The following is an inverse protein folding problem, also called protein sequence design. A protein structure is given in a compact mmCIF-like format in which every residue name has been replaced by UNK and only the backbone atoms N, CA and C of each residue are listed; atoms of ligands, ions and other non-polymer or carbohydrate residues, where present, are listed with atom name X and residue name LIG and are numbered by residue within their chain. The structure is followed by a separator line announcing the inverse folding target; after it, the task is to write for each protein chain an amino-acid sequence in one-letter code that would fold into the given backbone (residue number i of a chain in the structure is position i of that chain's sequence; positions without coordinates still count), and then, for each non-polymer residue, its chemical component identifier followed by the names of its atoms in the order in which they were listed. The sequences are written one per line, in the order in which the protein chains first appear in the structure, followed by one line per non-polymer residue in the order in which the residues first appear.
data_IF_620431377133
#
_entry.id   IF_620431377133
#
_cell.length_a   1.000
_cell.length_b   1.000
_cell.length_c   1.000
_cell.angle_alpha   90.00
_cell.angle_beta   90.00
_cell.angle_gamma   90.00
#
_symmetry.space_group_name_H-M   'P 1'
#
loop_
_entity.id
_entity.type
_entity.pdbx_description
1 polymer ?
#
# COMPACT_ATOMS: atom_id res chain seq x y z
N UNK A 1 -3.57 13.37 9.06
CA UNK A 1 -2.32 14.05 8.00
C UNK A 1 -3.20 14.63 6.66
N UNK A 2 -3.65 13.76 6.46
CA UNK A 2 -4.26 13.67 5.18
C UNK A 2 -5.98 14.64 5.42
N UNK A 3 -6.74 14.13 6.34
CA UNK A 3 -7.69 15.18 6.58
C UNK A 3 -7.61 16.60 6.74
N UNK A 4 -6.42 16.74 7.86
CA UNK A 4 -5.92 17.96 7.95
C UNK A 4 -5.37 18.72 6.97
N UNK A 5 -4.72 18.51 5.96
CA UNK A 5 -4.81 18.68 5.10
C UNK A 5 -5.91 19.32 3.92
N UNK A 6 -6.52 18.86 4.17
CA UNK A 6 -7.93 18.97 3.32
C UNK A 6 -8.87 20.14 3.95
N UNK A 7 -9.00 19.44 5.31
CA UNK A 7 -9.49 20.68 6.10
C UNK A 7 -8.72 22.47 6.00
N UNK A 8 -7.45 22.49 6.08
CA UNK A 8 -6.55 23.46 6.06
C UNK A 8 -6.89 23.93 4.27
N UNK A 9 -6.74 23.13 3.45
CA UNK A 9 -6.51 23.46 2.36
C UNK A 9 -8.16 24.12 1.70
N UNK A 10 -9.08 23.62 1.92
CA UNK A 10 -10.29 24.05 1.83
C UNK A 10 -11.09 24.69 2.48
N UNK A 11 -11.15 24.33 3.83
CA UNK A 11 -11.66 25.04 4.97
C UNK A 11 -11.44 26.31 5.46
N UNK A 12 -10.16 26.35 5.34
CA UNK A 12 -9.68 28.14 5.78
C UNK A 12 -9.84 29.55 4.57
N UNK A 13 -9.71 28.87 3.40
CA UNK A 13 -10.42 29.42 2.41
C UNK A 13 -11.79 29.56 2.60
N UNK A 14 -12.29 28.72 2.24
CA UNK A 14 -14.16 29.01 2.57
C UNK A 14 -14.50 30.29 3.71
N UNK A 15 -13.93 29.75 5.17
CA UNK A 15 -14.22 30.67 6.21
C UNK A 15 -13.47 32.12 5.71
N UNK A 16 -12.47 32.03 5.29
CA UNK A 16 -12.31 33.55 5.14
C UNK A 16 -12.59 34.49 4.21
N UNK A 17 -12.64 33.43 2.93
CA UNK A 17 -13.89 34.04 2.19
C UNK A 17 -15.40 34.95 2.25
N UNK A 18 -16.11 34.02 2.88
CA UNK A 18 -17.55 33.75 4.01
C UNK A 18 -17.39 35.19 4.92
N UNK A 19 -15.77 35.19 5.44
CA UNK A 19 -16.21 36.08 6.31
C UNK A 19 -15.93 37.87 5.61
N UNK A 20 -14.67 37.28 5.15
CA UNK A 20 -14.68 38.31 3.99
C UNK A 20 -16.47 38.93 3.01
N UNK A 21 -16.72 38.35 2.74
CA UNK A 21 -17.99 38.34 2.08
C UNK A 21 -19.23 39.51 3.02
N UNK A 22 -19.15 39.08 4.43
CA UNK A 22 -20.03 39.33 5.57
C UNK A 22 -19.54 40.81 5.99
N UNK A 23 -18.08 41.37 5.83
CA UNK A 23 -17.85 42.33 6.70
C UNK A 23 -17.78 43.60 5.07
N UNK A 24 -17.54 42.94 3.99
CA UNK A 24 -17.84 43.85 2.82
C UNK A 24 -16.75 44.93 2.56
N UNK A 25 -15.46 44.64 3.20
CA UNK A 25 -14.76 45.48 2.78
C UNK A 25 -13.34 45.26 1.58
N UNK A 26 -13.27 46.25 1.22
CA UNK A 26 -11.96 45.58 -0.27
C UNK A 26 -11.06 45.23 0.44
N UNK A 27 -10.14 45.75 1.56
CA UNK A 27 -9.00 45.06 1.78
C UNK A 27 -9.23 44.13 2.48
N UNK A 28 -10.67 43.60 3.07
CA UNK A 28 -10.61 42.57 4.00
C UNK A 28 -10.69 40.95 2.67
N UNK A 29 -11.24 41.17 1.67
CA UNK A 29 -11.61 40.40 0.65
C UNK A 29 -9.69 39.99 -0.21
N UNK A 30 -9.25 41.23 -0.10
CA UNK A 30 -7.74 41.27 -0.98
C UNK A 30 -7.15 40.27 0.53
N UNK A 31 -6.67 40.32 1.60
CA UNK A 31 -6.25 39.83 3.14
C UNK A 31 -7.16 37.93 2.85
N UNK A 32 -8.17 37.90 2.73
CA UNK A 32 -8.75 36.64 2.07
C UNK A 32 -8.02 35.86 1.11
N UNK A 33 -7.91 36.59 0.04
CA UNK A 33 -7.49 35.77 -1.15
C UNK A 33 -6.06 35.59 -1.15
N UNK A 34 -5.73 36.47 -0.47
CA UNK A 34 -3.81 35.96 -0.12
C UNK A 34 -3.67 35.11 0.91
N UNK A 35 -4.43 35.28 1.86
CA UNK A 35 -4.12 33.91 3.40
C UNK A 35 -4.94 32.58 2.62
N UNK A 36 -6.33 32.73 1.95
CA UNK A 36 -6.42 31.22 0.97
C UNK A 36 -6.07 30.85 0.09
N UNK A 37 -5.09 31.43 -1.00
CA UNK A 37 -4.00 30.96 -1.90
C UNK A 37 -2.82 30.32 -0.98
N UNK A 38 -2.65 30.60 -0.04
CA UNK A 38 -1.46 29.86 0.88
C UNK A 38 -2.09 29.04 1.52
N UNK A 39 -2.97 29.07 2.16
CA UNK A 39 -3.90 27.77 2.70
C UNK A 39 -3.92 26.57 1.82
N UNK A 40 -4.57 26.73 0.48
CA UNK A 40 -4.42 25.83 -0.85
C UNK A 40 -3.11 25.34 -0.83
N UNK A 41 -2.16 26.28 -0.97
CA UNK A 41 -0.96 25.42 -1.17
C UNK A 41 -0.36 25.00 -0.11
N UNK A 42 -0.53 24.85 0.95
CA UNK A 42 -0.07 24.55 2.43
C UNK A 42 -0.70 23.05 2.12
N UNK A 43 -2.04 23.03 2.26
CA UNK A 43 -3.23 21.99 2.35
C UNK A 43 -2.32 21.04 1.16
N UNK A 44 -2.07 21.39 0.12
CA UNK A 44 -1.84 20.28 -1.04
C UNK A 44 -0.66 19.47 -0.97
N UNK A 45 0.28 20.56 -0.45
CA UNK A 45 1.36 20.16 0.10
C UNK A 45 1.71 18.63 1.34
N UNK A 46 0.36 19.17 2.47
CA UNK A 46 0.24 18.01 3.77
C UNK A 46 -0.11 16.88 2.98
N UNK A 47 -1.30 16.93 2.15
CA UNK A 47 -2.06 16.09 1.46
C UNK A 47 -0.39 14.99 0.72
N UNK A 48 0.06 15.63 -0.05
CA UNK A 48 1.56 14.94 -0.72
C UNK A 48 2.22 14.07 0.27
N UNK A 49 2.65 14.77 1.17
CA UNK A 49 3.60 13.81 2.25
C UNK A 49 2.55 13.50 3.15
N UNK A 50 1.24 13.59 3.49
CA UNK A 50 0.92 12.05 3.93
C UNK A 50 0.75 10.99 3.14
N UNK A 51 1.04 10.99 1.59
CA UNK A 51 1.11 9.36 1.20
C UNK A 51 2.65 8.94 1.32
N UNK A 52 3.51 10.23 1.21
CA UNK A 52 4.69 9.25 1.63
C UNK A 52 4.79 7.77 2.57
N UNK A 53 4.28 7.67 3.77
CA UNK A 53 4.39 6.52 4.85
C UNK A 53 3.57 5.59 4.20
N UNK A 54 2.16 5.95 3.24
CA UNK A 54 1.54 5.01 2.62
C UNK A 54 2.38 3.85 1.20
N UNK A 55 3.50 5.25 1.30
CA UNK A 55 4.02 4.43 -0.22
C UNK A 55 5.25 3.11 0.19
N UNK A 56 6.05 3.69 1.39
CA UNK A 56 6.81 3.22 2.12
C UNK A 56 6.69 1.70 2.90
N UNK A 57 5.34 1.99 3.26
CA UNK A 57 4.60 0.73 4.18
C UNK A 57 3.85 -0.07 2.91
N UNK A 58 3.45 -0.39 1.69
CA UNK A 58 3.43 -0.80 0.33
C UNK A 58 5.17 -1.22 -0.14
N UNK A 59 5.81 -1.02 -0.06
CA UNK A 59 7.21 -1.56 -0.54
C UNK A 59 7.80 -2.59 0.21
N UNK A 60 7.68 -2.01 1.77
CA UNK A 60 7.98 -3.52 2.69
C UNK A 60 6.90 -4.48 2.88
N UNK A 61 5.71 -4.83 2.51
CA UNK A 61 4.78 -5.75 2.63
C UNK A 61 5.11 -6.00 0.83
N UNK A 62 5.76 -5.62 -0.02
CA UNK A 62 5.86 -6.43 -1.28
C UNK A 62 7.25 -7.15 -0.73
N UNK A 63 7.95 -6.79 -0.62
CA UNK A 63 9.35 -7.51 0.05
C UNK A 63 8.95 -8.36 0.90
N UNK A 64 8.74 -8.76 1.80
CA UNK A 64 7.89 -9.77 3.23
C UNK A 64 7.44 -10.82 1.57
N UNK A 65 6.45 -10.41 1.08
CA UNK A 65 5.65 -11.63 0.47
C UNK A 65 6.43 -11.87 -0.86
N UNK A 66 7.29 -11.27 -1.28
CA UNK A 66 8.35 -11.97 -1.99
C UNK A 66 9.28 -13.01 -1.53
N UNK A 67 9.71 -12.89 0.02
CA UNK A 67 10.60 -13.51 0.69
C UNK A 67 9.80 -14.63 0.97
N UNK A 68 8.10 -14.44 1.06
CA UNK A 68 7.30 -15.75 1.54
C UNK A 68 6.88 -16.67 0.33
N UNK A 69 7.04 -16.00 -0.93
CA UNK A 69 6.69 -16.61 -2.05
C UNK A 69 7.64 -17.45 -2.77
N UNK A 70 9.20 -16.95 -2.04
CA UNK A 70 10.48 -17.87 -2.36
C UNK A 70 10.42 -19.10 -1.25
N UNK A 71 10.06 -18.93 -0.46
CA UNK A 71 9.64 -19.90 1.03
C UNK A 71 8.74 -21.35 0.56
N UNK A 72 8.00 -20.84 -0.38
CA UNK A 72 6.97 -21.86 -0.77
C UNK A 72 7.22 -22.11 -1.93
N UNK A 73 8.20 -21.44 -3.19
CA UNK A 73 8.46 -22.22 -3.95
C UNK A 73 9.37 -23.31 -3.48
N UNK A 74 10.32 -22.90 -2.76
CA UNK A 74 11.46 -23.62 -2.05
C UNK A 74 10.41 -25.21 -1.38
N UNK A 75 9.75 -25.08 -0.37
CA UNK A 75 9.08 -26.15 0.12
C UNK A 75 8.21 -26.75 -1.14
N UNK A 76 7.89 -26.34 -2.23
CA UNK A 76 7.05 -27.07 -3.14
C UNK A 76 8.18 -28.02 -4.10
N UNK A 77 9.27 -27.35 -4.05
CA UNK A 77 10.16 -28.08 -4.60
C UNK A 77 10.57 -29.67 -3.55
N UNK A 78 10.72 -29.18 -2.63
CA UNK A 78 11.40 -29.88 -1.62
C UNK A 78 10.04 -31.29 -1.53
N UNK A 79 8.73 -30.93 -1.52
CA UNK A 79 7.58 -32.10 -1.73
C UNK A 79 7.73 -32.44 -2.83
N UNK A 80 7.89 -31.71 -3.86
CA UNK A 80 7.78 -32.76 -5.07
C UNK A 80 9.27 -34.07 -5.48
N UNK A 81 9.95 -33.71 -4.89
CA UNK A 81 11.29 -34.14 -4.76
C UNK A 81 10.85 -35.93 -3.49
N UNK A 82 10.24 -35.18 -2.41
CA UNK A 82 9.65 -36.11 -1.82
C UNK A 82 8.78 -37.07 -2.76
N UNK A 83 7.90 -36.46 -3.36
CA UNK A 83 7.06 -37.38 -4.08
C UNK A 83 7.56 -38.15 -5.42
N UNK A 84 8.50 -37.83 -6.20
CA UNK A 84 9.37 -38.54 -6.80
C UNK A 84 10.26 -40.04 -6.10
N UNK A 85 10.93 -39.64 -4.98
CA UNK A 85 11.52 -40.42 -3.81
C UNK A 85 9.91 -41.78 -3.42
N UNK A 86 8.74 -41.32 -3.15
CA UNK A 86 7.69 -42.21 -3.07
C UNK A 86 7.42 -42.96 -4.36
N UNK A 87 7.28 -42.28 -5.52
CA UNK A 87 6.97 -43.07 -6.59
C UNK A 87 8.10 -44.18 -6.76
N UNK A 88 9.39 -44.15 -6.61
CA UNK A 88 10.47 -44.79 -6.75
C UNK A 88 10.29 -46.07 -6.05
N UNK A 89 10.08 -45.58 -4.04
CA UNK A 89 9.57 -46.60 -3.75
C UNK A 89 8.13 -47.67 -3.76
N UNK A 90 7.36 -47.09 -4.42
CA UNK A 90 6.50 -47.87 -4.84
C UNK A 90 6.43 -48.54 -6.02
N UNK A 91 7.42 -48.48 -7.09
CA UNK A 91 7.99 -49.33 -8.44
C UNK A 91 8.83 -49.93 -7.63
N UNK A 92 9.53 -49.96 -6.69
CA UNK A 92 10.53 -50.88 -5.97
C UNK A 92 9.96 -51.64 -5.40
N UNK A 93 8.86 -51.57 -4.78
CA UNK A 93 7.86 -52.77 -4.10
C UNK A 93 6.86 -53.44 -5.26
N UNK A 94 6.56 -52.80 -6.32
CA UNK A 94 5.72 -53.34 -6.75
C UNK A 94 6.74 -54.46 -8.00
N UNK A 95 7.74 -53.94 -8.25
CA UNK A 95 8.51 -55.12 -9.23
C UNK A 95 8.91 -56.39 -8.32
N UNK A 96 9.08 -55.92 -6.93
CA UNK A 96 9.26 -57.42 -5.79
C UNK A 96 8.07 -58.24 -6.00
N UNK A 97 6.96 -57.59 -5.47
CA UNK A 97 5.79 -58.44 -5.56
C UNK A 97 5.35 -58.97 -7.36
N UNK A 98 5.89 -58.62 -8.05
CA UNK A 98 6.06 -59.14 -9.68
C UNK A 98 7.31 -60.69 -9.44
N UNK A 99 7.87 -60.72 -8.99
CA UNK A 99 9.20 -61.42 -8.60
C UNK A 99 8.89 -62.64 -8.07
N UNK A 100 7.90 -62.60 -6.82
CA UNK A 100 7.12 -63.19 -6.30
C UNK A 100 6.06 -63.94 -6.71
N UNK A 101 5.52 -63.58 -7.77
CA UNK A 101 4.14 -63.66 -8.54
C UNK A 101 4.29 -64.91 -9.52
N UNK A 102 6.24 -64.99 -10.20
CA UNK A 102 6.75 -65.99 -11.13
C UNK A 102 7.31 -66.73 -10.20
#
# INVERSE_FOLDING_TARGET
MAISGLVIGAGVPVALFYMAFKIGTWPFLVAATILGAIAIFWGAIMVIVAFVPVMENVDEQASELRTQLNIHKAMMRSLLEELDEVDSILKDIRDELKKVSE
#
